data_IF_953112657228
#
_entry.id   IF_953112657228
#
_cell.length_a   1.000
_cell.length_b   1.000
_cell.length_c   1.000
_cell.angle_alpha   90.00
_cell.angle_beta   90.00
_cell.angle_gamma   90.00
#
_symmetry.space_group_name_H-M   'P 1'
#
loop_
_entity.id
_entity.type
_entity.pdbx_description
1 polymer ?
#
# COMPACT_ATOMS: atom_id res chain seq x y z
N UNK A 1 13.19 4.21 -2.97
CA UNK A 1 12.08 3.17 -3.22
C UNK A 1 11.59 3.75 -4.43
N UNK A 2 11.88 3.15 -5.36
CA UNK A 2 11.27 3.20 -6.54
C UNK A 2 9.39 3.01 -6.64
N UNK A 3 9.42 2.03 -6.14
CA UNK A 3 8.30 1.63 -6.06
C UNK A 3 6.97 2.24 -5.28
N UNK A 4 7.37 2.61 -3.73
CA UNK A 4 6.59 3.99 -3.31
C UNK A 4 6.48 5.02 -3.83
N UNK A 5 7.99 5.53 -4.27
CA UNK A 5 7.56 6.73 -5.09
C UNK A 5 6.67 6.76 -6.21
N UNK A 6 6.20 5.95 -7.07
CA UNK A 6 5.86 5.53 -8.02
C UNK A 6 3.72 5.54 -7.73
N UNK A 7 3.53 5.45 -6.26
CA UNK A 7 2.44 5.42 -5.99
C UNK A 7 1.86 6.66 -6.09
N UNK A 8 0.35 6.76 -6.25
CA UNK A 8 -0.23 8.22 -5.72
C UNK A 8 -0.26 8.60 -4.21
N UNK A 9 -0.46 9.19 -4.27
CA UNK A 9 0.20 10.05 -2.52
C UNK A 9 -1.32 9.46 -1.89
N UNK A 10 -2.36 8.99 -2.09
CA UNK A 10 -3.48 8.44 -1.28
C UNK A 10 -2.91 7.30 -0.91
N UNK A 11 -1.94 6.39 -1.78
CA UNK A 11 -1.68 4.82 -1.63
C UNK A 11 -0.44 4.54 -0.79
N UNK A 12 0.77 6.26 -1.24
CA UNK A 12 1.40 6.01 -0.36
C UNK A 12 1.53 6.30 1.01
N UNK A 13 0.62 7.25 1.46
CA UNK A 13 0.24 7.45 3.00
C UNK A 13 -0.50 6.22 3.27
N UNK A 14 -1.45 5.54 3.15
CA UNK A 14 -2.04 4.04 4.05
C UNK A 14 -0.43 3.07 4.13
N UNK A 15 -0.23 3.25 2.82
CA UNK A 15 1.51 2.08 3.68
C UNK A 15 2.36 2.65 4.34
N UNK A 16 2.60 3.93 4.12
CA UNK A 16 3.64 4.87 5.42
C UNK A 16 2.79 4.30 6.60
N UNK A 17 1.53 4.40 6.82
CA UNK A 17 1.07 4.69 8.16
C UNK A 17 0.84 3.30 8.71
N UNK A 18 0.29 2.36 8.13
CA UNK A 18 0.27 1.11 8.19
C UNK A 18 1.58 0.25 8.48
N UNK A 19 2.59 0.14 7.06
CA UNK A 19 3.36 -0.86 7.62
C UNK A 19 4.78 0.00 8.43
N UNK A 20 4.70 1.16 7.81
CA UNK A 20 6.36 1.98 8.60
C UNK A 20 6.11 2.61 9.89
N UNK A 21 4.31 3.00 10.13
CA UNK A 21 4.21 3.51 11.58
C UNK A 21 3.71 2.48 12.50
N UNK A 22 3.32 1.19 11.58
CA UNK A 22 2.42 0.10 12.34
C UNK A 22 1.20 0.21 12.84
N UNK A 23 0.68 1.75 12.47
CA UNK A 23 -0.68 1.70 12.82
C UNK A 23 -1.80 0.53 11.94
N UNK A 24 -3.26 0.44 13.46
CA UNK A 24 -3.84 -0.41 12.99
C UNK A 24 -5.00 -0.14 11.93
N UNK A 25 -5.63 -0.66 11.53
CA UNK A 25 -6.47 -0.32 10.62
C UNK A 25 -7.48 0.96 11.05
N UNK A 26 -7.85 0.71 11.60
CA UNK A 26 -8.59 1.89 12.56
C UNK A 26 -7.88 3.40 13.11
N UNK A 27 -6.54 3.22 13.06
CA UNK A 27 -5.78 4.56 13.61
C UNK A 27 -5.71 5.13 12.14
N UNK A 28 -5.23 4.15 11.36
CA UNK A 28 -5.04 4.86 9.82
C UNK A 28 -6.53 5.65 9.40
N UNK A 29 -7.27 4.93 9.66
CA UNK A 29 -8.41 5.41 8.73
C UNK A 29 -8.92 6.69 10.10
N UNK A 30 -8.63 6.98 11.09
CA UNK A 30 -8.80 7.88 11.65
C UNK A 30 -8.13 8.82 11.38
N UNK A 31 -6.91 8.60 10.85
CA UNK A 31 -5.83 9.65 10.30
C UNK A 31 -6.39 10.14 9.22
N UNK A 32 -6.48 9.34 8.56
CA UNK A 32 -6.77 9.96 7.28
C UNK A 32 -8.20 10.58 7.07
N UNK A 33 -9.13 10.03 8.27
CA UNK A 33 -10.38 10.94 7.90
C UNK A 33 -11.25 9.93 6.84
N UNK A 34 -11.37 8.73 6.76
CA UNK A 34 -11.63 7.70 5.72
C UNK A 34 -12.63 6.98 6.97
N UNK A 35 -13.29 5.68 6.08
CA UNK A 35 -13.81 4.61 6.32
C UNK A 35 -12.70 3.74 6.69
N UNK A 36 -13.16 2.63 8.34
CA UNK A 36 -12.33 1.23 8.17
C UNK A 36 -12.11 0.27 6.52
N UNK A 37 -13.69 0.45 6.22
CA UNK A 37 -13.81 -0.28 5.04
C UNK A 37 -12.78 0.07 3.71
N UNK A 38 -12.87 1.72 3.74
CA UNK A 38 -11.84 2.43 3.05
C UNK A 38 -10.38 2.50 2.63
N UNK A 39 -10.25 2.31 3.83
CA UNK A 39 -8.71 1.93 4.78
C UNK A 39 -8.37 0.10 3.89
N UNK A 40 -9.30 -0.40 4.54
CA UNK A 40 -8.53 -1.62 3.79
C UNK A 40 -8.55 -1.78 2.12
N UNK A 41 -9.35 -0.96 1.96
CA UNK A 41 -9.39 -0.95 0.50
C UNK A 41 -8.30 -0.55 -0.12
N UNK A 42 -8.21 0.52 0.40
CA UNK A 42 -6.68 1.25 -0.34
C UNK A 42 -5.62 0.87 -0.01
N UNK A 43 -5.53 0.13 1.52
CA UNK A 43 -4.36 -0.54 1.38
C UNK A 43 -4.25 -1.89 0.68
N UNK A 44 -5.39 -2.29 0.56
CA UNK A 44 -5.59 -3.33 -0.29
C UNK A 44 -4.94 -3.45 -2.03
N UNK A 45 -5.90 -2.10 -2.61
CA UNK A 45 -4.88 -1.64 -3.84
C UNK A 45 -3.66 -1.08 -4.00
N UNK A 46 -3.19 -0.37 -2.85
CA UNK A 46 -1.63 -0.01 -2.62
C UNK A 46 -1.05 -1.57 -2.96
N UNK A 47 -1.15 -1.79 -1.78
CA UNK A 47 -0.11 -3.60 -1.86
C UNK A 47 -0.08 -3.77 -3.57
N UNK A 48 -1.53 -3.94 -4.15
CA UNK A 48 -1.74 -4.54 -5.53
C UNK A 48 -0.20 -3.65 -6.16
N UNK A 49 -0.66 -2.50 -6.15
CA UNK A 49 0.22 -1.60 -7.18
C UNK A 49 1.65 -1.74 -6.60
N UNK A 50 1.90 -1.74 -5.79
CA UNK A 50 3.56 -1.73 -5.33
C UNK A 50 3.61 -2.90 -5.73
N UNK A 51 3.25 -4.22 -5.91
CA UNK A 51 3.52 -5.33 -5.76
C UNK A 51 3.92 -5.47 -7.63
N UNK A 52 2.89 -4.58 -8.18
CA UNK A 52 3.65 -4.59 -9.63
C UNK A 52 4.81 -3.59 -9.89
N UNK A 53 4.67 -2.54 -9.33
CA UNK A 53 5.98 -1.51 -9.43
C UNK A 53 7.24 -2.26 -8.88
N UNK A 54 7.38 -3.46 -7.98
CA UNK A 54 8.44 -3.68 -7.64
C UNK A 54 8.43 -5.42 -8.54
N UNK A 55 8.10 -5.53 -8.83
CA UNK A 55 7.83 -7.27 -9.86
C UNK A 55 9.17 -7.21 -10.80
N UNK A 56 10.55 -8.34 -10.56
CA UNK A 56 11.15 -8.57 -11.82
C UNK A 56 10.92 -8.62 -12.82
N UNK A 57 10.73 -8.41 -13.65
CA UNK A 57 9.75 -9.31 -14.55
C UNK A 57 10.31 -10.69 -14.68
N UNK A 58 9.71 -11.07 -14.53
CA UNK A 58 10.00 -11.49 -14.27
C UNK A 58 9.83 -12.48 -13.87
N UNK A 59 10.27 -12.98 -13.90
CA UNK A 59 10.42 -13.53 -13.54
C UNK A 59 9.51 -13.77 -12.98
N UNK A 60 9.79 -13.80 -12.48
CA UNK A 60 9.51 -14.77 -12.46
C UNK A 60 9.19 -14.99 -12.10
N UNK A 61 9.11 -15.47 -12.44
CA UNK A 61 9.36 -15.88 -11.66
C UNK A 61 8.45 -16.66 -11.42
N UNK A 62 8.74 -16.43 -11.53
CA UNK A 62 8.32 -17.40 -10.84
C UNK A 62 7.67 -17.58 -10.43
N UNK A 63 8.33 -17.86 -10.63
CA UNK A 63 7.46 -18.25 -9.74
C UNK A 63 7.32 -18.39 -9.59
N UNK A 64 7.46 -18.95 -9.90
CA UNK A 64 6.99 -19.67 -9.60
C UNK A 64 7.13 -19.56 -9.32
#
# INVERSE_FOLDING_TARGET
MRGLESLPEMYREVILLRDMEQLTITEVAERLHITREACKSRIHRARALLREYLRPDETRGGRR
#
